data_IF_723413652555
#
_entry.id   IF_723413652555
#
_cell.length_a   1.000
_cell.length_b   1.000
_cell.length_c   1.000
_cell.angle_alpha   90.00
_cell.angle_beta   90.00
_cell.angle_gamma   90.00
#
_symmetry.space_group_name_H-M   'P 1'
#
loop_
_entity.id
_entity.type
_entity.pdbx_description
1 polymer ?
#
# COMPACT_ATOMS: atom_id res chain seq x y z
N UNK A 1 58.55 25.56 -59.63
CA UNK A 1 57.01 26.07 -59.20
C UNK A 1 56.34 25.17 -58.16
N UNK A 2 56.07 26.58 -57.32
CA UNK A 2 54.96 26.28 -55.57
C UNK A 2 54.08 26.18 -55.94
N UNK A 3 52.70 25.37 -55.88
CA UNK A 3 51.48 25.27 -56.20
C UNK A 3 50.61 25.92 -54.75
N UNK A 4 50.48 26.83 -54.69
CA UNK A 4 49.55 27.41 -53.42
C UNK A 4 48.17 26.77 -53.30
N UNK A 5 48.16 25.54 -52.28
CA UNK A 5 46.81 25.11 -51.84
C UNK A 5 46.14 26.51 -51.46
N UNK A 6 45.05 26.36 -52.05
CA UNK A 6 43.92 27.53 -51.28
C UNK A 6 42.99 27.08 -50.71
N UNK A 7 42.98 27.43 -48.94
CA UNK A 7 42.13 27.00 -48.52
C UNK A 7 40.58 27.13 -48.35
N UNK A 8 40.14 26.20 -48.89
CA UNK A 8 38.66 26.35 -49.07
C UNK A 8 37.54 25.77 -47.88
N UNK A 9 37.47 27.35 -47.82
CA UNK A 9 36.20 27.39 -46.46
C UNK A 9 35.44 26.72 -45.80
N UNK A 10 35.37 26.24 -44.65
CA UNK A 10 34.51 24.92 -44.56
C UNK A 10 33.73 25.84 -44.44
N UNK A 11 32.26 25.51 -44.96
CA UNK A 11 31.07 25.46 -45.12
C UNK A 11 30.46 25.83 -43.39
N UNK A 12 30.68 26.95 -42.66
CA UNK A 12 30.38 27.06 -41.58
C UNK A 12 29.34 26.51 -40.91
N UNK A 13 28.08 26.24 -41.65
CA UNK A 13 26.47 25.86 -41.95
C UNK A 13 26.73 24.62 -41.06
N UNK A 14 27.26 23.22 -41.28
CA UNK A 14 27.52 21.92 -41.28
C UNK A 14 27.30 21.90 -39.59
N UNK A 15 28.64 22.09 -38.86
CA UNK A 15 28.71 21.91 -37.85
C UNK A 15 28.31 23.03 -36.60
N UNK A 16 27.49 24.28 -37.06
CA UNK A 16 26.39 24.99 -36.50
C UNK A 16 25.33 24.23 -36.21
N UNK A 17 24.57 23.34 -37.33
CA UNK A 17 23.45 22.68 -37.20
C UNK A 17 23.68 21.16 -36.31
N UNK A 18 25.16 20.52 -36.37
CA UNK A 18 25.25 19.37 -35.25
C UNK A 18 24.85 20.06 -33.94
N UNK A 19 25.88 21.06 -33.54
CA UNK A 19 25.89 22.06 -31.91
C UNK A 19 24.88 22.33 -31.64
N UNK A 20 23.48 22.52 -32.49
CA UNK A 20 22.04 23.27 -32.32
C UNK A 20 21.28 21.42 -31.69
N UNK A 21 21.62 20.73 -32.58
CA UNK A 21 20.66 19.39 -32.29
C UNK A 21 21.25 18.90 -31.30
N UNK A 22 22.99 18.66 -30.77
CA UNK A 22 23.39 18.06 -29.77
C UNK A 22 22.35 18.86 -28.35
N UNK A 23 22.72 20.34 -28.57
CA UNK A 23 21.91 21.19 -27.39
C UNK A 23 20.52 21.05 -26.61
N UNK A 24 19.44 20.17 -28.34
CA UNK A 24 18.30 20.07 -28.29
C UNK A 24 18.07 18.94 -27.31
N UNK A 25 19.26 17.70 -27.69
CA UNK A 25 19.42 16.07 -26.98
C UNK A 25 19.49 16.45 -25.66
N UNK A 26 20.71 17.29 -25.24
CA UNK A 26 21.10 16.94 -24.02
C UNK A 26 20.09 17.99 -23.19
N UNK A 27 18.91 18.98 -23.94
CA UNK A 27 17.52 19.48 -23.01
C UNK A 27 17.19 18.70 -22.70
N UNK A 28 16.35 17.94 -23.79
CA UNK A 28 15.80 16.79 -23.31
C UNK A 28 16.10 15.52 -22.54
N UNK A 29 17.33 15.06 -22.81
CA UNK A 29 17.77 14.39 -21.78
C UNK A 29 17.44 14.71 -20.23
N UNK A 30 18.33 15.95 -20.35
CA UNK A 30 18.47 17.13 -18.69
C UNK A 30 16.78 16.97 -18.27
N UNK A 31 15.55 17.62 -18.72
CA UNK A 31 14.60 17.68 -18.60
C UNK A 31 13.82 15.92 -18.30
N UNK A 32 13.94 15.21 -19.32
CA UNK A 32 13.58 13.77 -18.58
C UNK A 32 14.13 13.23 -17.42
N UNK A 33 15.34 13.56 -17.17
CA UNK A 33 16.54 12.48 -15.96
C UNK A 33 15.40 13.70 -14.72
N UNK A 34 15.57 14.77 -14.59
CA UNK A 34 14.91 16.06 -13.46
C UNK A 34 13.92 15.44 -13.82
N UNK A 35 12.46 15.03 -14.64
CA UNK A 35 10.99 14.35 -14.93
C UNK A 35 11.50 12.81 -13.91
N UNK A 36 12.12 12.53 -14.27
CA UNK A 36 12.04 10.74 -13.61
C UNK A 36 12.56 11.10 -12.11
N UNK A 37 13.75 11.85 -11.54
CA UNK A 37 13.89 12.11 -10.53
C UNK A 37 12.91 12.21 -9.80
N UNK A 38 12.29 13.89 -9.87
CA UNK A 38 10.80 13.79 -9.36
C UNK A 38 9.40 13.03 -9.02
N UNK A 39 9.81 12.12 -9.98
CA UNK A 39 8.74 11.20 -9.95
C UNK A 39 9.00 10.71 -9.12
N UNK A 40 10.13 9.85 -8.66
CA UNK A 40 10.64 8.81 -8.46
C UNK A 40 10.90 8.85 -6.60
N UNK A 41 11.19 10.49 -6.62
CA UNK A 41 10.79 11.15 -5.08
C UNK A 41 9.41 11.04 -4.64
N UNK A 42 8.89 11.87 -5.60
CA UNK A 42 7.44 11.76 -5.77
C UNK A 42 6.65 10.26 -4.89
N UNK A 43 6.78 8.98 -5.35
CA UNK A 43 6.69 7.81 -5.47
C UNK A 43 7.47 7.12 -4.18
N UNK A 44 8.57 7.50 -3.77
CA UNK A 44 8.92 7.26 -2.37
C UNK A 44 8.17 7.58 -1.34
N UNK A 45 8.19 9.17 -1.14
CA UNK A 45 7.60 10.01 -0.35
C UNK A 45 6.12 9.03 -0.23
N UNK A 46 5.24 8.69 -1.35
CA UNK A 46 3.76 8.23 -1.26
C UNK A 46 3.82 6.83 -0.41
N UNK A 47 5.09 6.05 -1.14
CA UNK A 47 5.74 5.06 -0.50
C UNK A 47 5.92 4.33 0.90
N UNK A 48 6.38 5.48 1.84
CA UNK A 48 6.46 5.95 2.95
C UNK A 48 5.20 6.68 3.50
N UNK A 49 4.35 7.33 3.74
CA UNK A 49 3.76 7.39 4.06
C UNK A 49 2.39 6.60 3.88
N UNK A 50 2.49 5.57 3.11
CA UNK A 50 1.18 4.02 2.96
C UNK A 50 1.89 3.38 3.83
N UNK A 51 3.38 3.56 4.32
CA UNK A 51 4.10 2.44 4.93
C UNK A 51 3.46 2.58 6.45
N UNK A 52 3.94 3.96 6.76
CA UNK A 52 3.69 4.74 8.08
C UNK A 52 2.50 4.14 8.39
N UNK A 53 0.82 5.05 7.32
CA UNK A 53 -0.21 4.30 7.67
C UNK A 53 -0.27 3.11 8.10
N UNK A 54 -0.10 1.92 7.35
CA UNK A 54 0.09 0.76 7.22
C UNK A 54 0.27 0.14 8.52
N UNK A 55 1.30 1.03 8.99
CA UNK A 55 2.16 0.47 10.69
C UNK A 55 0.92 0.85 11.71
N UNK A 56 0.41 1.80 11.53
CA UNK A 56 -0.86 2.67 12.30
C UNK A 56 -2.10 1.97 12.35
N UNK A 57 -2.34 1.26 11.43
CA UNK A 57 -3.61 0.34 11.10
C UNK A 57 -3.42 -0.80 11.72
N UNK A 58 -2.20 -1.59 11.69
CA UNK A 58 -1.76 -2.62 12.37
C UNK A 58 -1.65 -2.63 13.73
N UNK A 59 -0.81 -1.85 14.47
CA UNK A 59 -0.87 -1.47 15.68
C UNK A 59 -2.35 -1.52 16.45
N UNK A 60 -3.39 -0.58 15.42
CA UNK A 60 -4.91 -0.61 16.16
C UNK A 60 -5.34 -2.16 15.58
N UNK A 61 -5.21 -2.50 15.16
CA UNK A 61 -6.08 -3.74 14.78
C UNK A 61 -5.71 -5.00 16.03
N UNK A 62 -3.98 -4.86 15.92
CA UNK A 62 -3.69 -5.44 17.69
C UNK A 62 -4.38 -5.07 18.90
N UNK A 63 -4.57 -3.67 18.78
CA UNK A 63 -5.17 -3.42 19.97
C UNK A 63 -6.77 -3.47 20.37
N UNK A 64 -7.24 -3.41 18.90
CA UNK A 64 -8.71 -4.19 18.71
C UNK A 64 -8.69 -5.63 19.28
N UNK A 65 -8.08 -6.33 18.79
CA UNK A 65 -7.57 -8.19 19.44
C UNK A 65 -7.65 -7.94 20.75
N UNK A 66 -6.45 -7.22 21.15
CA UNK A 66 -6.29 -7.13 22.64
C UNK A 66 -7.42 -7.20 23.66
N UNK A 67 -8.52 -6.08 23.13
CA UNK A 67 -9.40 -5.67 23.88
C UNK A 67 -10.70 -6.42 23.37
N UNK A 68 -10.80 -7.18 22.16
CA UNK A 68 -11.47 -8.07 22.03
C UNK A 68 -11.19 -9.41 22.75
N UNK A 69 -10.58 -9.93 22.94
CA UNK A 69 -9.75 -11.05 23.70
C UNK A 69 -10.04 -11.10 25.01
N UNK A 70 -9.92 -9.58 26.01
CA UNK A 70 -10.28 -9.02 27.11
C UNK A 70 -11.70 -9.01 27.80
N UNK A 71 -12.51 -8.94 26.53
CA UNK A 71 -14.02 -9.04 26.86
C UNK A 71 -14.47 -10.31 26.41
N UNK A 72 -13.89 -11.38 25.74
CA UNK A 72 -14.29 -12.41 25.49
C UNK A 72 -13.97 -12.81 26.92
N UNK A 73 -12.61 -12.96 27.72
CA UNK A 73 -12.15 -13.57 28.79
C UNK A 73 -13.12 -13.18 30.11
N UNK A 74 -14.04 -11.68 29.83
CA UNK A 74 -14.49 -11.33 30.85
C UNK A 74 -16.35 -11.82 30.91
N UNK A 75 -16.30 -12.70 29.54
CA UNK A 75 -17.70 -13.41 29.16
C UNK A 75 -18.79 -12.03 29.36
N UNK A 76 -18.22 -11.16 28.28
CA UNK A 76 -19.24 -9.98 28.29
C UNK A 76 -20.00 -10.54 27.02
N UNK A 77 -21.36 -9.75 26.95
CA UNK A 77 -21.76 -10.14 25.76
C UNK A 77 -21.55 -9.49 24.38
N UNK A 78 -21.53 -10.98 24.16
CA UNK A 78 -21.12 -10.57 22.25
C UNK A 78 -21.63 -9.14 21.50
N UNK A 79 -23.27 -8.65 21.57
CA UNK A 79 -23.91 -8.00 21.25
C UNK A 79 -23.21 -6.44 21.80
N UNK A 80 -22.81 -6.60 22.75
CA UNK A 80 -22.21 -5.28 23.50
C UNK A 80 -21.03 -5.08 22.88
N UNK A 81 -20.00 -6.19 22.99
CA UNK A 81 -18.41 -5.83 21.46
C UNK A 81 -18.95 -5.50 20.56
N UNK A 82 -19.76 -6.05 19.75
CA UNK A 82 -19.96 -5.93 18.31
C UNK A 82 -20.51 -4.34 18.10
N UNK A 83 -20.96 -4.14 19.14
CA UNK A 83 -21.59 -2.67 19.49
C UNK A 83 -20.72 -1.69 20.00
N UNK A 84 -19.59 -2.01 20.50
CA UNK A 84 -18.53 -0.79 21.01
C UNK A 84 -17.68 -0.63 19.51
N UNK A 85 -17.65 -1.90 18.56
CA UNK A 85 -16.49 -2.14 18.10
C UNK A 85 -17.21 -2.27 16.10
N UNK A 86 -18.45 -1.52 16.61
CA UNK A 86 -19.70 -0.90 15.46
C UNK A 86 -18.44 -0.09 14.03
N UNK A 87 -17.25 0.64 14.89
CA UNK A 87 -16.71 1.82 13.75
C UNK A 87 -16.11 0.81 12.64
N UNK A 88 -16.02 -0.21 13.21
CA UNK A 88 -14.64 -0.64 12.52
C UNK A 88 -15.49 -2.21 11.81
N UNK A 89 -16.80 -2.04 11.80
CA UNK A 89 -17.07 -2.88 11.02
C UNK A 89 -17.28 -4.28 11.94
N UNK A 90 -16.93 -4.91 12.70
CA UNK A 90 -16.83 -5.87 13.67
C UNK A 90 -17.65 -6.91 13.80
N UNK A 91 -17.97 -8.07 13.12
CA UNK A 91 -18.95 -9.11 13.02
C UNK A 91 -18.27 -10.50 14.01
N UNK A 92 -19.00 -10.94 14.78
CA UNK A 92 -18.78 -12.07 15.82
C UNK A 92 -19.78 -12.99 15.92
N UNK A 93 -18.97 -14.12 14.92
CA UNK A 93 -20.15 -15.39 15.11
C UNK A 93 -19.56 -16.39 16.33
N UNK A 94 -20.64 -16.85 17.49
CA UNK A 94 -20.13 -17.69 17.63
C UNK A 94 -21.04 -19.23 17.24
N UNK A 95 -20.20 -20.08 17.47
CA UNK A 95 -20.63 -21.54 16.78
C UNK A 95 -20.52 -22.83 18.12
N UNK A 96 -20.55 -22.08 19.48
CA UNK A 96 -20.76 -22.76 20.49
C UNK A 96 -19.64 -23.01 21.22
N UNK A 97 -18.19 -23.22 20.35
CA UNK A 97 -17.26 -23.14 21.71
C UNK A 97 -15.66 -22.96 20.73
N UNK A 98 -16.42 -21.90 20.05
CA UNK A 98 -15.75 -21.29 18.98
C UNK A 98 -16.26 -19.87 18.60
N UNK A 99 -15.44 -19.19 19.00
CA UNK A 99 -15.77 -17.57 18.83
C UNK A 99 -15.20 -17.08 17.10
N UNK A 100 -15.69 -16.94 16.27
CA UNK A 100 -14.71 -16.03 15.22
C UNK A 100 -15.22 -14.66 15.42
N UNK A 101 -14.16 -13.54 14.87
CA UNK A 101 -14.25 -12.42 15.13
C UNK A 101 -13.56 -11.80 13.76
N UNK A 102 -14.30 -10.91 13.24
CA UNK A 102 -14.06 -10.42 12.29
C UNK A 102 -14.14 -9.06 12.15
N UNK A 103 -13.06 -8.69 11.55
CA UNK A 103 -13.30 -6.53 11.79
C UNK A 103 -12.62 -6.54 10.75
N UNK A 104 -12.47 -4.70 9.98
CA UNK A 104 -11.51 -3.95 9.46
C UNK A 104 -11.34 -2.70 10.20
N UNK A 105 -9.94 -2.62 9.71
CA UNK A 105 -9.62 -1.02 10.08
C UNK A 105 -8.71 -0.51 8.99
N UNK A 106 -8.97 1.23 9.25
CA UNK A 106 -8.68 1.80 7.53
C UNK A 106 -7.21 2.33 7.93
N UNK A 107 -6.49 2.09 6.82
CA UNK A 107 -5.11 2.64 6.41
C UNK A 107 -5.77 3.80 5.95
N UNK A 108 -5.33 3.70 4.83
CA UNK A 108 -5.60 4.69 3.45
C UNK A 108 -6.66 4.87 2.64
N UNK A 109 -7.38 5.68 2.15
CA UNK A 109 -8.11 5.97 0.95
C UNK A 109 -9.17 4.68 0.81
N UNK A 110 -9.00 3.80 -0.30
CA UNK A 110 -10.06 2.53 0.19
C UNK A 110 -9.49 1.32 0.62
N UNK A 111 -8.39 1.50 0.98
CA UNK A 111 -7.33 -0.02 1.54
C UNK A 111 -7.80 0.13 3.14
N UNK A 112 -8.21 -0.85 3.96
CA UNK A 112 -8.26 -1.28 5.08
C UNK A 112 -7.61 -2.93 5.46
N UNK A 113 -7.10 -2.82 6.56
CA UNK A 113 -6.85 -4.26 7.22
C UNK A 113 -7.58 -5.45 7.46
N UNK A 114 -8.00 -6.43 7.13
CA UNK A 114 -9.16 -6.93 7.16
C UNK A 114 -8.50 -8.04 8.39
N UNK A 115 -8.82 -8.10 9.55
CA UNK A 115 -8.90 -9.49 10.33
C UNK A 115 -9.76 -10.40 10.47
N UNK A 116 -9.87 -11.67 10.69
CA UNK A 116 -10.48 -12.49 10.83
C UNK A 116 -9.20 -13.41 11.85
N UNK A 117 -9.44 -13.71 13.08
CA UNK A 117 -9.40 -14.43 14.47
C UNK A 117 -10.34 -15.42 14.98
N UNK A 118 -9.85 -16.45 15.16
CA UNK A 118 -10.76 -17.50 15.96
C UNK A 118 -10.00 -17.87 17.08
N UNK A 119 -11.30 -17.84 18.01
CA UNK A 119 -11.26 -17.61 19.57
C UNK A 119 -11.60 -19.31 20.26
N UNK A 120 -10.91 -19.87 20.97
CA UNK A 120 -11.36 -21.18 21.26
C UNK A 120 -11.50 -21.44 22.82
N UNK A 121 -12.25 -22.24 23.16
CA UNK A 121 -12.92 -22.04 24.84
C UNK A 121 -11.22 -22.58 25.69
N UNK A 122 -10.09 -22.83 24.86
CA UNK A 122 -8.54 -22.97 25.76
C UNK A 122 -8.38 -22.07 25.95
N UNK A 123 -8.62 -20.92 25.63
CA UNK A 123 -7.72 -20.10 26.02
C UNK A 123 -6.85 -19.74 24.37
N UNK A 124 -6.80 -20.52 23.12
CA UNK A 124 -6.05 -20.25 21.99
C UNK A 124 -6.94 -19.61 21.58
N UNK A 125 -5.82 -18.48 20.80
CA UNK A 125 -6.41 -17.50 19.25
C UNK A 125 -5.37 -17.64 18.36
N UNK A 126 -6.45 -18.39 17.38
CA UNK A 126 -5.99 -18.55 16.18
C UNK A 126 -5.96 -17.57 14.98
N UNK A 127 -5.35 -16.87 14.29
CA UNK A 127 -5.33 -15.92 13.07
C UNK A 127 -5.41 -16.52 12.00
N UNK A 128 -6.45 -16.22 11.57
CA UNK A 128 -7.24 -17.21 10.20
C UNK A 128 -6.86 -16.06 9.07
N UNK A 129 -6.56 -14.77 9.20
CA UNK A 129 -6.24 -13.64 8.35
C UNK A 129 -5.75 -12.32 8.50
N UNK A 130 -4.82 -11.89 8.28
CA UNK A 130 -4.59 -10.78 8.56
C UNK A 130 -3.47 -9.66 7.01
N UNK A 131 -4.81 -9.57 6.61
CA UNK A 131 -4.32 -8.70 5.08
C UNK A 131 -5.06 -7.39 5.03
N UNK A 132 -4.40 -6.36 3.85
CA UNK A 132 -4.63 -5.38 3.15
C UNK A 132 -5.44 -5.74 2.18
N UNK A 133 -6.49 -5.25 2.14
CA UNK A 133 -7.73 -5.48 1.23
C UNK A 133 -8.34 -4.14 0.34
N UNK A 134 -8.82 -4.11 -0.54
CA UNK A 134 -9.64 -3.48 -0.82
C UNK A 134 -10.51 -2.83 -0.59
N UNK A 135 -11.36 -1.93 0.05
CA UNK A 135 -12.85 -1.66 0.79
C UNK A 135 -13.61 -2.05 -0.53
N UNK A 136 -13.73 -1.91 -1.98
CA UNK A 136 -14.58 -2.54 -2.72
C UNK A 136 -15.27 -3.36 -2.39
N UNK A 137 -14.92 -4.67 -2.44
CA UNK A 137 -14.89 -6.40 -2.10
C UNK A 137 -15.75 -6.69 -0.99
N UNK A 138 -16.46 -5.79 -0.01
CA UNK A 138 -17.09 -6.07 1.24
C UNK A 138 -18.46 -6.16 0.96
N UNK A 139 -19.31 -5.74 -0.14
CA UNK A 139 -20.81 -6.55 -0.17
C UNK A 139 -21.59 -7.36 -0.86
N UNK A 140 -20.62 -8.88 -0.70
CA UNK A 140 -20.96 -9.74 -0.83
C UNK A 140 -20.19 -11.31 -0.45
N UNK A 141 -20.44 -12.11 0.72
CA UNK A 141 -19.50 -12.87 1.53
C UNK A 141 -17.82 -12.62 1.40
N UNK A 142 -16.91 -12.77 2.41
CA UNK A 142 -15.90 -12.77 2.80
C UNK A 142 -15.34 -13.76 1.72
N UNK A 143 -14.92 -13.57 0.88
CA UNK A 143 -13.87 -14.18 -0.58
C UNK A 143 -12.86 -13.91 0.31
N UNK A 144 -12.32 -14.62 1.53
CA UNK A 144 -10.87 -14.33 1.97
C UNK A 144 -10.49 -16.07 2.31
N UNK A 145 -11.80 -17.01 2.09
CA UNK A 145 -11.34 -18.05 2.73
C UNK A 145 -10.84 -18.32 1.18
N UNK A 146 -10.13 -18.26 0.06
CA UNK A 146 -10.22 -19.07 -1.07
C UNK A 146 -8.61 -18.88 -2.04
N UNK A 147 -7.69 -18.25 -0.95
CA UNK A 147 -6.51 -17.90 -1.02
C UNK A 147 -5.69 -19.02 -0.51
N UNK A 148 -4.79 -19.51 -1.79
CA UNK A 148 -3.53 -20.63 -0.49
C UNK A 148 -2.51 -19.56 -0.24
N UNK A 149 -2.15 -19.63 1.31
CA UNK A 149 -1.29 -19.22 1.91
C UNK A 149 0.16 -19.94 0.95
N UNK A 150 0.44 -18.41 0.82
CA UNK A 150 1.89 -18.74 0.16
C UNK A 150 2.85 -18.72 0.89
#
# INVERSE_FOLDING_TARGET
MKRRIKPMGLPIGGPSLLMAFILLCLTIFASISFMSANRDYKLSQKTAETLTQYYVADNKAEEILAEIDSSLKKNEIIEDIETHFKDYNAIITNDGNIVNVKYAVTVKDKMVLAVDARFTAEEKIEILGWKVVNNRIIEDTPTFLDLPVF
#
